data_IF_974881203767
#
_entry.id   IF_974881203767
#
_cell.length_a   1.000
_cell.length_b   1.000
_cell.length_c   1.000
_cell.angle_alpha   90.00
_cell.angle_beta   90.00
_cell.angle_gamma   90.00
#
_symmetry.space_group_name_H-M   'P 1'
#
loop_
_entity.id
_entity.type
_entity.pdbx_description
1 polymer ?
#
# COMPACT_ATOMS: atom_id res chain seq x y z
N UNK A 1 20.11 -12.82 0.82
CA UNK A 1 19.34 -12.32 1.98
C UNK A 1 17.85 -11.61 1.92
N UNK A 2 17.33 -12.47 2.50
CA UNK A 2 15.48 -12.68 2.52
C UNK A 2 14.81 -11.38 2.89
N UNK A 3 13.87 -10.91 2.11
CA UNK A 3 13.22 -9.54 2.33
C UNK A 3 12.57 -9.64 3.35
N UNK A 4 12.15 -10.51 4.19
CA UNK A 4 11.92 -10.68 5.94
C UNK A 4 13.05 -9.84 6.76
N UNK A 5 14.56 -10.24 6.13
CA UNK A 5 15.34 -9.78 7.25
C UNK A 5 15.67 -8.29 7.38
N UNK A 6 14.60 -7.47 6.49
CA UNK A 6 14.52 -5.88 5.95
C UNK A 6 13.94 -5.26 7.13
N UNK A 7 13.20 -5.87 7.80
CA UNK A 7 11.95 -5.33 8.70
C UNK A 7 12.08 -6.00 10.30
N UNK A 8 11.87 -5.24 11.18
CA UNK A 8 11.40 -5.24 12.18
C UNK A 8 11.60 -6.75 13.27
N UNK A 9 12.10 -7.11 14.20
CA UNK A 9 12.00 -8.48 14.63
C UNK A 9 11.75 -10.03 13.92
N UNK A 10 12.66 -9.78 12.99
CA UNK A 10 12.49 -10.90 11.72
C UNK A 10 13.91 -11.36 12.58
N UNK A 11 13.75 -13.04 12.77
CA UNK A 11 14.34 -13.85 13.32
C UNK A 11 14.16 -15.14 12.31
N UNK A 12 15.26 -14.95 11.85
CA UNK A 12 15.29 -16.60 10.59
C UNK A 12 15.34 -17.44 10.79
N UNK A 13 15.93 -17.79 12.15
CA UNK A 13 16.16 -19.31 12.65
C UNK A 13 14.20 -19.81 13.01
N UNK A 14 13.40 -18.98 12.75
CA UNK A 14 12.07 -20.17 12.76
C UNK A 14 11.60 -19.79 11.75
N UNK A 15 10.95 -20.68 10.82
CA UNK A 15 10.33 -20.88 9.49
C UNK A 15 9.01 -20.69 9.80
N UNK A 16 8.09 -20.61 11.10
CA UNK A 16 6.79 -20.02 11.35
C UNK A 16 7.10 -18.44 11.28
N UNK A 17 6.23 -18.29 10.28
CA UNK A 17 6.91 -16.56 10.23
C UNK A 17 4.57 -16.28 10.44
N UNK A 18 4.92 -14.57 10.66
CA UNK A 18 3.61 -14.08 11.05
C UNK A 18 4.01 -12.67 10.45
N UNK A 19 3.79 -12.21 9.35
CA UNK A 19 3.76 -10.88 8.65
C UNK A 19 2.69 -9.94 9.48
N UNK A 20 2.97 -9.23 10.07
CA UNK A 20 2.18 -8.09 10.60
C UNK A 20 2.13 -6.43 10.33
N UNK A 21 1.58 -6.03 9.52
CA UNK A 21 1.25 -4.49 9.07
C UNK A 21 -0.06 -4.27 8.59
N UNK A 22 -0.09 -2.85 8.49
CA UNK A 22 -1.39 -2.73 8.18
C UNK A 22 -1.45 -2.37 6.12
N UNK A 23 -0.32 -2.50 5.79
CA UNK A 23 -0.27 -2.57 4.46
C UNK A 23 -0.24 -4.17 3.51
N UNK A 24 -1.39 -4.54 3.02
CA UNK A 24 -1.99 -5.35 2.75
C UNK A 24 -1.01 -6.10 1.16
N UNK A 25 -0.66 -5.21 0.31
CA UNK A 25 0.24 -5.05 -0.54
C UNK A 25 1.79 -5.71 -0.47
N UNK A 26 2.12 -5.05 0.45
CA UNK A 26 3.29 -4.77 0.81
C UNK A 26 3.64 -6.10 1.90
N UNK A 27 2.84 -6.52 2.68
CA UNK A 27 2.81 -8.05 3.13
C UNK A 27 2.89 -9.32 2.27
N UNK A 28 1.73 -9.11 1.48
CA UNK A 28 1.77 -10.31 0.34
C UNK A 28 3.06 -10.49 -0.13
N UNK A 29 3.22 -9.13 -0.74
CA UNK A 29 4.62 -9.24 -1.50
C UNK A 29 6.05 -9.73 -1.05
N UNK A 30 6.10 -9.32 0.76
CA UNK A 30 7.17 -10.27 1.15
C UNK A 30 6.89 -11.76 1.67
N UNK A 31 5.66 -12.22 1.67
CA UNK A 31 4.81 -13.28 1.99
C UNK A 31 5.28 -13.86 0.69
N UNK A 32 4.92 -13.61 -0.63
CA UNK A 32 5.53 -14.22 -1.90
C UNK A 32 6.85 -14.37 -2.23
N UNK A 33 7.59 -13.34 -1.56
CA UNK A 33 9.12 -13.43 -2.00
C UNK A 33 9.44 -14.59 -0.69
N UNK A 34 9.09 -14.52 0.21
CA UNK A 34 9.38 -15.60 1.46
C UNK A 34 8.95 -17.24 0.89
N UNK A 35 8.34 -17.67 0.45
CA UNK A 35 7.51 -18.68 -0.24
C UNK A 35 8.32 -19.50 -0.99
N UNK A 36 8.49 -18.71 -2.17
CA UNK A 36 9.53 -19.09 -3.30
C UNK A 36 11.07 -19.01 -2.90
N UNK A 37 11.38 -18.73 -1.66
CA UNK A 37 12.98 -19.00 -1.60
C UNK A 37 13.18 -20.62 -1.98
N UNK A 38 14.50 -20.69 -1.82
CA UNK A 38 15.05 -21.67 -2.21
C UNK A 38 15.05 -22.94 -1.19
N UNK A 39 14.66 -22.47 0.28
CA UNK A 39 14.55 -23.68 1.10
C UNK A 39 13.37 -23.79 0.82
N UNK A 40 12.37 -23.47 0.30
CA UNK A 40 10.70 -23.88 0.51
C UNK A 40 10.39 -24.62 -0.83
N UNK A 41 11.24 -24.59 -1.80
CA UNK A 41 11.22 -24.77 -3.83
C UNK A 41 10.26 -25.87 -3.88
N UNK A 42 11.03 -27.22 -3.10
CA UNK A 42 10.23 -28.13 -2.91
C UNK A 42 8.77 -28.47 -2.03
N UNK A 43 8.61 -27.45 -1.56
CA UNK A 43 7.21 -27.71 -0.67
C UNK A 43 5.93 -27.63 -1.86
N UNK A 44 4.72 -28.05 -1.10
CA UNK A 44 3.71 -27.67 -2.20
C UNK A 44 3.26 -26.22 -1.19
N UNK A 45 3.18 -25.03 -2.26
CA UNK A 45 2.27 -24.06 -1.80
C UNK A 45 0.74 -24.11 -1.93
N UNK A 46 0.05 -23.83 -0.55
CA UNK A 46 -1.19 -23.50 -0.33
C UNK A 46 -1.63 -22.66 0.68
N UNK A 47 -2.33 -21.93 0.08
CA UNK A 47 -2.84 -20.46 0.48
C UNK A 47 -4.71 -20.43 0.81
N UNK A 48 -4.84 -20.43 1.84
CA UNK A 48 -5.87 -20.28 2.97
C UNK A 48 -6.25 -19.04 3.13
N UNK A 49 -7.78 -18.08 2.70
CA UNK A 49 -7.79 -16.57 2.84
C UNK A 49 -8.71 -16.93 3.79
N UNK A 50 -8.72 -16.60 5.66
CA UNK A 50 -9.81 -17.02 6.41
C UNK A 50 -10.94 -15.82 6.58
N UNK A 51 -11.13 -14.82 5.44
CA UNK A 51 -12.13 -14.32 4.56
C UNK A 51 -13.03 -14.71 3.95
N UNK A 52 -12.51 -15.33 2.78
CA UNK A 52 -13.22 -16.19 2.36
C UNK A 52 -13.59 -17.60 2.15
N UNK A 53 -12.75 -18.13 3.06
CA UNK A 53 -12.83 -19.27 3.24
C UNK A 53 -12.82 -19.69 4.52
N UNK A 54 -13.52 -21.29 5.15
CA UNK A 54 -14.09 -21.46 6.33
C UNK A 54 -12.53 -21.92 7.60
N UNK A 55 -12.36 -21.27 8.60
CA UNK A 55 -11.87 -21.80 9.34
C UNK A 55 -12.08 -23.81 9.49
N UNK A 56 -12.85 -24.56 9.08
CA UNK A 56 -12.88 -26.10 8.98
C UNK A 56 -11.94 -26.19 8.05
N UNK A 57 -11.86 -25.53 6.69
CA UNK A 57 -10.89 -25.85 5.49
C UNK A 57 -9.46 -25.54 5.98
N UNK A 58 -9.15 -24.43 6.96
CA UNK A 58 -8.20 -24.30 7.34
C UNK A 58 -7.43 -25.07 7.96
N UNK A 59 -8.65 -25.88 9.33
CA UNK A 59 -8.10 -27.18 9.86
C UNK A 59 -7.56 -28.31 9.28
N UNK A 60 -8.38 -28.69 7.87
CA UNK A 60 -8.54 -29.42 7.59
C UNK A 60 -6.57 -29.75 7.18
N UNK A 61 -6.07 -28.33 6.19
CA UNK A 61 -5.02 -28.31 5.55
C UNK A 61 -3.51 -28.11 6.69
N UNK A 62 -4.67 -27.94 7.86
CA UNK A 62 -3.05 -28.53 8.84
C UNK A 62 -3.29 -29.56 9.58
N UNK A 63 -4.19 -30.05 9.47
CA UNK A 63 -4.21 -31.65 10.05
C UNK A 63 -3.80 -32.82 8.96
N UNK A 64 -4.39 -32.40 7.67
CA UNK A 64 -3.95 -33.68 6.88
C UNK A 64 -2.51 -33.47 6.34
N UNK A 65 -2.45 -35.14 6.55
CA UNK A 65 -1.00 -35.37 6.18
C UNK A 65 -1.00 -35.86 4.67
N UNK A 66 0.31 -34.79 4.43
CA UNK A 66 0.17 -35.58 2.57
C UNK A 66 0.39 -37.39 2.85
N UNK A 67 -0.25 -37.94 1.96
CA UNK A 67 -0.02 -39.23 1.40
C UNK A 67 1.68 -39.44 0.65
N UNK A 68 1.68 -38.67 -0.14
CA UNK A 68 2.47 -38.72 -1.14
C UNK A 68 3.63 -37.42 -0.95
N UNK A 69 4.38 -37.11 0.59
CA UNK A 69 5.62 -36.76 0.84
C UNK A 69 6.11 -35.47 0.50
N UNK A 70 5.01 -34.30 -0.37
CA UNK A 70 5.39 -33.12 -0.15
C UNK A 70 5.03 -32.80 1.07
N UNK A 71 5.62 -31.97 1.75
CA UNK A 71 5.30 -31.16 3.18
C UNK A 71 4.76 -29.74 2.53
N UNK A 72 4.29 -29.43 2.92
CA UNK A 72 3.21 -27.86 2.84
C UNK A 72 4.22 -26.88 3.14
N UNK A 73 3.98 -25.58 2.36
CA UNK A 73 4.06 -24.37 3.21
C UNK A 73 2.76 -23.77 3.34
N UNK A 74 2.14 -23.36 4.01
CA UNK A 74 0.32 -22.74 3.96
C UNK A 74 0.54 -21.27 4.69
N UNK A 75 -0.10 -20.41 3.34
CA UNK A 75 -0.34 -19.13 3.68
C UNK A 75 -1.17 -19.11 4.48
N UNK A 76 -1.59 -18.23 5.34
CA UNK A 76 -2.92 -18.24 6.25
C UNK A 76 -2.84 -16.78 5.40
N UNK A 77 -3.99 -16.14 5.16
CA UNK A 77 -4.27 -14.92 5.04
C UNK A 77 -5.37 -14.25 5.67
N UNK A 78 -5.56 -13.14 5.70
CA UNK A 78 -6.77 -12.41 7.02
C UNK A 78 -6.97 -13.25 7.95
N UNK A 79 -6.04 -13.20 9.01
CA UNK A 79 -6.55 -14.14 10.05
C UNK A 79 -7.65 -13.86 11.06
N UNK A 80 -8.92 -13.53 11.18
CA UNK A 80 -9.73 -12.84 11.62
C UNK A 80 -9.81 -13.05 13.12
N UNK A 81 -9.47 -14.48 13.27
CA UNK A 81 -9.07 -15.31 14.62
C UNK A 81 -7.98 -14.82 15.51
N UNK A 82 -7.51 -13.81 14.67
CA UNK A 82 -6.50 -12.86 15.99
C UNK A 82 -6.82 -11.48 16.53
N UNK A 83 -7.89 -11.05 15.46
CA UNK A 83 -8.35 -10.37 15.83
C UNK A 83 -9.52 -10.25 16.70
N UNK A 84 -9.98 -8.79 17.35
CA UNK A 84 -11.29 -8.77 18.94
C UNK A 84 -12.55 -9.38 18.07
N UNK A 85 -12.75 -8.99 16.85
CA UNK A 85 -14.29 -9.62 16.10
C UNK A 85 -14.22 -11.13 15.45
N UNK A 86 -14.61 -11.68 16.34
CA UNK A 86 -14.79 -13.07 15.75
C UNK A 86 -16.19 -13.90 16.13
N UNK A 87 -16.73 -14.15 14.93
CA UNK A 87 -18.15 -14.66 14.95
C UNK A 87 -18.22 -15.62 16.12
N UNK A 88 -19.26 -15.63 16.88
CA UNK A 88 -19.37 -17.04 18.43
C UNK A 88 -19.39 -18.35 17.94
N UNK A 89 -20.10 -18.19 16.47
CA UNK A 89 -19.85 -20.12 16.42
C UNK A 89 -18.89 -20.63 15.88
N UNK A 90 -17.49 -19.57 15.88
CA UNK A 90 -16.18 -20.20 15.30
C UNK A 90 -15.94 -21.01 17.05
N UNK A 91 -16.06 -20.70 17.95
CA UNK A 91 -15.67 -21.34 19.31
C UNK A 91 -14.92 -22.79 19.36
N UNK A 92 -15.59 -23.53 18.66
CA UNK A 92 -14.74 -24.93 18.32
C UNK A 92 -13.40 -24.78 17.65
N UNK A 93 -13.58 -24.16 16.26
CA UNK A 93 -12.85 -24.28 15.44
C UNK A 93 -11.73 -23.15 15.89
N UNK A 94 -11.66 -22.33 16.76
CA UNK A 94 -10.74 -21.56 17.32
C UNK A 94 -9.78 -22.45 18.13
N UNK A 95 -10.90 -23.46 19.42
CA UNK A 95 -10.31 -24.28 20.33
C UNK A 95 -9.40 -25.41 19.65
N UNK A 96 -9.90 -25.69 18.52
CA UNK A 96 -9.01 -26.92 17.57
C UNK A 96 -7.65 -26.12 16.58
N UNK A 97 -7.66 -25.16 16.47
CA UNK A 97 -6.74 -24.45 15.72
C UNK A 97 -5.53 -23.93 17.43
N UNK A 98 -5.97 -23.61 18.18
CA UNK A 98 -5.36 -23.34 19.69
C UNK A 98 -4.30 -24.40 19.73
N UNK A 99 -5.25 -26.17 19.78
CA UNK A 99 -4.87 -27.06 19.88
C UNK A 99 -3.45 -27.53 18.80
N UNK A 100 -3.73 -27.10 18.17
CA UNK A 100 -2.91 -27.41 16.95
C UNK A 100 -1.17 -26.64 16.90
N UNK A 101 -1.45 -25.03 16.95
CA UNK A 101 -0.40 -23.81 17.30
C UNK A 101 -0.10 -24.27 18.60
N UNK A 102 -0.86 -24.63 19.58
CA UNK A 102 0.47 -24.96 21.08
C UNK A 102 1.20 -26.09 20.46
N UNK A 103 1.48 -27.08 19.64
CA UNK A 103 2.08 -28.13 18.95
C UNK A 103 3.08 -27.81 17.49
N UNK A 104 2.54 -25.96 17.43
CA UNK A 104 3.28 -25.87 15.74
C UNK A 104 4.83 -26.72 16.13
N UNK A 105 5.18 -26.27 16.84
CA UNK A 105 6.69 -27.24 16.71
C UNK A 105 7.05 -28.65 15.86
N UNK A 106 5.96 -29.52 15.87
CA UNK A 106 5.23 -30.52 15.67
C UNK A 106 4.54 -30.71 14.02
N UNK A 107 4.71 -30.02 13.66
CA UNK A 107 4.31 -30.17 12.40
C UNK A 107 5.29 -29.90 11.43
N UNK A 108 5.07 -30.63 10.60
CA UNK A 108 6.06 -30.63 8.92
C UNK A 108 6.08 -30.03 8.05
N UNK A 109 4.96 -29.00 8.09
CA UNK A 109 4.12 -27.92 7.71
C UNK A 109 4.98 -27.03 7.88
N UNK A 110 5.21 -25.99 6.78
CA UNK A 110 5.31 -24.39 7.36
C UNK A 110 4.15 -23.53 6.73
N UNK A 111 3.98 -22.74 8.11
CA UNK A 111 2.96 -21.61 8.29
C UNK A 111 3.89 -20.23 7.94
N UNK A 112 3.10 -19.35 6.76
CA UNK A 112 3.31 -17.94 6.72
C UNK A 112 2.05 -17.53 7.27
N UNK A 113 1.49 -16.35 8.42
CA UNK A 113 0.71 -15.98 8.37
C UNK A 113 0.45 -14.46 8.30
N UNK A 114 -0.28 -14.18 7.03
CA UNK A 114 -0.22 -12.91 6.78
C UNK A 114 -1.08 -12.21 7.38
N UNK A 115 -0.98 -11.09 8.41
CA UNK A 115 -2.37 -10.48 9.08
C UNK A 115 -2.01 -8.87 8.54
N UNK A 116 -2.56 -8.73 7.78
CA UNK A 116 -2.90 -7.43 6.85
C UNK A 116 -3.95 -6.23 8.37
N UNK A 117 -3.13 -6.01 9.33
CA UNK A 117 -3.86 -5.69 10.36
C UNK A 117 -2.88 -4.46 11.31
N UNK A 118 -3.71 -3.81 11.56
CA UNK A 118 -2.95 -2.33 12.57
C UNK A 118 -2.76 -2.91 13.84
N UNK A 119 -3.61 -3.60 14.71
CA UNK A 119 -3.17 -4.35 15.77
C UNK A 119 -3.91 -5.75 15.59
N UNK A 120 -3.13 -6.23 16.74
CA UNK A 120 -3.77 -7.96 17.06
C UNK A 120 -4.38 -7.75 18.49
N UNK A 121 -5.56 -8.61 18.70
CA UNK A 121 -5.52 -8.22 20.09
C UNK A 121 -4.92 -9.54 21.01
N UNK A 122 -4.35 -9.13 21.50
CA UNK A 122 -2.73 -9.43 22.65
C UNK A 122 -3.51 -10.06 23.52
N UNK A 123 -4.67 -10.18 24.20
CA UNK A 123 -5.57 -10.61 25.35
C UNK A 123 -5.97 -11.67 24.85
N UNK A 124 -5.91 -12.68 23.95
CA UNK A 124 -6.33 -13.66 23.01
C UNK A 124 -5.59 -14.44 23.54
N UNK A 125 -5.12 -16.12 23.91
CA UNK A 125 -4.30 -17.51 24.16
C UNK A 125 -3.98 -17.74 22.87
N UNK A 126 -4.96 -17.61 21.83
CA UNK A 126 -3.85 -17.83 20.36
C UNK A 126 -3.03 -16.77 19.81
N UNK A 127 -3.24 -15.13 20.29
CA UNK A 127 -2.54 -14.73 19.87
C UNK A 127 -1.29 -14.76 20.50
N UNK A 128 -1.21 -14.91 21.88
CA UNK A 128 -0.25 -15.01 22.51
C UNK A 128 0.53 -16.57 22.17
N UNK A 129 0.02 -17.54 21.70
CA UNK A 129 0.57 -18.31 21.48
C UNK A 129 1.44 -18.20 20.21
N UNK A 130 0.70 -17.51 18.93
CA UNK A 130 1.41 -17.03 17.89
C UNK A 130 3.02 -16.33 18.25
N UNK A 131 2.53 -15.18 18.87
CA UNK A 131 3.59 -14.21 19.36
C UNK A 131 4.70 -14.72 19.69
N UNK A 132 4.84 -16.11 20.67
CA UNK A 132 5.80 -16.67 21.08
C UNK A 132 6.23 -17.82 20.27
N UNK A 133 5.72 -18.24 19.36
CA UNK A 133 6.28 -19.63 18.56
C UNK A 133 6.59 -18.94 17.04
N UNK A 134 6.07 -17.96 16.64
CA UNK A 134 6.17 -17.56 15.20
C UNK A 134 7.56 -16.66 15.19
N UNK A 135 7.93 -16.48 14.53
CA UNK A 135 9.05 -15.61 13.31
C UNK A 135 7.78 -14.09 13.22
N UNK A 136 7.92 -13.10 14.02
CA UNK A 136 6.68 -12.34 14.12
C UNK A 136 7.87 -10.62 13.27
N UNK A 137 7.45 -10.50 12.10
CA UNK A 137 7.94 -9.41 11.21
C UNK A 137 6.76 -8.14 11.17
N UNK A 138 7.79 -7.30 11.81
CA UNK A 138 6.36 -5.87 11.27
C UNK A 138 6.80 -5.42 10.05
N UNK A 139 5.71 -5.26 9.61
CA UNK A 139 6.12 -4.28 8.11
C UNK A 139 5.28 -2.87 8.47
N UNK A 140 5.24 -2.32 9.60
CA UNK A 140 5.03 -0.95 9.54
C UNK A 140 5.98 0.08 8.82
N UNK A 141 6.03 1.09 7.87
CA UNK A 141 6.86 1.47 7.48
C UNK A 141 5.95 2.66 7.49
N UNK A 142 6.57 3.70 8.28
CA UNK A 142 6.57 5.36 8.20
C UNK A 142 6.58 6.09 6.77
N UNK A 143 5.77 6.83 6.75
CA UNK A 143 6.36 7.79 5.41
C UNK A 143 7.65 8.41 5.04
N UNK A 144 8.47 8.58 6.24
CA UNK A 144 9.71 9.39 6.07
C UNK A 144 10.27 8.17 5.92
N UNK A 145 10.32 6.79 5.95
CA UNK A 145 11.09 5.66 6.03
C UNK A 145 10.77 4.37 4.43
N UNK A 146 9.88 5.53 3.88
CA UNK A 146 9.59 4.94 2.22
C UNK A 146 10.81 4.73 0.99
N UNK A 147 11.61 5.77 1.78
CA UNK A 147 12.40 6.04 0.65
C UNK A 147 13.82 4.94 0.58
N UNK A 148 13.79 4.63 2.06
CA UNK A 148 14.63 4.14 2.32
C UNK A 148 14.60 2.35 1.83
N UNK A 149 13.62 2.01 2.53
CA UNK A 149 12.78 1.09 2.74
C UNK A 149 12.38 0.28 0.74
N UNK A 150 12.12 0.80 0.29
CA UNK A 150 12.11 0.93 -1.38
C UNK A 150 13.58 0.70 -1.98
N UNK A 151 14.50 1.52 -1.01
CA UNK A 151 15.93 1.37 -1.54
C UNK A 151 16.70 0.12 -1.54
N UNK A 152 16.21 -0.32 -0.33
CA UNK A 152 16.89 -1.90 0.17
C UNK A 152 16.10 -2.87 0.11
N UNK A 153 14.74 -2.95 -0.48
CA UNK A 153 13.90 -3.85 -1.28
C UNK A 153 14.39 -3.92 -2.52
N UNK A 154 14.73 -3.17 -3.28
CA UNK A 154 15.09 -3.17 -4.94
C UNK A 154 16.71 -3.68 -4.83
N UNK A 155 17.54 -3.51 -3.81
CA UNK A 155 18.99 -3.79 -3.20
C UNK A 155 18.45 -5.96 -2.92
N UNK A 156 17.86 -6.24 -2.29
CA UNK A 156 17.54 -7.10 -1.72
C UNK A 156 17.58 -8.03 -2.50
N UNK A 157 16.61 -7.41 -4.04
CA UNK A 157 16.27 -8.57 -5.05
C UNK A 157 17.14 -8.56 -6.08
N UNK A 158 18.02 -8.04 -5.65
CA UNK A 158 19.46 -7.87 -6.77
C UNK A 158 19.75 -6.91 -7.89
N UNK A 159 18.22 -5.78 -7.61
CA UNK A 159 18.23 -4.64 -8.89
C UNK A 159 19.36 -3.45 -8.32
N UNK A 160 19.92 -2.78 -9.14
CA UNK A 160 20.86 -1.51 -8.80
C UNK A 160 19.67 -0.28 -9.51
N UNK A 161 19.65 0.74 -9.16
CA UNK A 161 18.54 1.56 -9.22
C UNK A 161 20.17 2.92 -8.81
N UNK A 162 19.84 4.30 -9.43
CA UNK A 162 20.05 5.04 -9.89
C UNK A 162 19.50 6.00 -9.02
N UNK A 163 20.10 7.24 -7.95
CA UNK A 163 19.67 8.29 -7.13
C UNK A 163 18.23 8.98 -7.65
N UNK A 164 18.56 9.14 -9.30
CA UNK A 164 17.62 9.73 -10.03
C UNK A 164 16.87 9.12 -10.24
N UNK A 165 16.78 7.83 -10.55
CA UNK A 165 15.80 6.91 -10.93
C UNK A 165 15.03 6.68 -9.65
N UNK A 166 15.15 6.42 -8.41
CA UNK A 166 14.86 5.76 -6.98
C UNK A 166 13.84 7.48 -6.96
N UNK A 167 14.25 8.67 -7.03
CA UNK A 167 13.68 9.66 -6.75
C UNK A 167 12.57 9.83 -7.80
N UNK A 168 12.48 9.83 -8.93
CA UNK A 168 11.57 9.61 -9.86
C UNK A 168 10.25 8.66 -9.96
N UNK A 169 10.85 7.47 -9.49
CA UNK A 169 10.08 6.70 -9.09
C UNK A 169 9.37 6.37 -8.17
N UNK A 170 9.84 7.41 -6.62
CA UNK A 170 9.04 7.31 -5.48
C UNK A 170 8.32 8.97 -5.88
N UNK A 171 8.27 9.71 -6.65
CA UNK A 171 7.97 11.22 -6.92
C UNK A 171 6.50 10.40 -7.84
N UNK A 172 6.80 10.18 -8.85
CA UNK A 172 5.50 9.24 -9.62
C UNK A 172 4.56 8.58 -8.96
N UNK A 173 5.08 7.86 -7.56
CA UNK A 173 4.11 6.43 -7.08
C UNK A 173 3.65 7.51 -6.18
N UNK A 174 3.87 9.05 -5.99
CA UNK A 174 3.21 9.51 -4.76
C UNK A 174 3.88 9.18 -3.67
N UNK A 175 5.00 8.20 -3.44
CA UNK A 175 5.44 8.05 -2.33
C UNK A 175 4.64 7.48 -1.54
N UNK A 176 3.65 6.24 -2.30
CA UNK A 176 3.12 5.37 -1.28
C UNK A 176 3.46 4.08 -2.07
N UNK A 177 4.15 3.47 -0.86
CA UNK A 177 4.76 2.39 -0.84
C UNK A 177 4.41 0.91 -1.82
N UNK A 178 2.77 0.55 -1.29
CA UNK A 178 2.39 -0.21 -2.51
C UNK A 178 2.38 0.41 -3.82
N UNK A 179 2.37 1.55 -4.16
CA UNK A 179 2.71 2.12 -5.97
C UNK A 179 4.09 2.04 -6.66
N UNK A 180 4.63 2.04 -5.20
CA UNK A 180 6.06 2.46 -5.41
C UNK A 180 6.75 0.89 -6.14
N UNK A 181 6.49 -0.17 -5.30
CA UNK A 181 5.90 -1.64 -5.58
C UNK A 181 5.84 -2.18 -6.97
N UNK A 182 4.58 -1.59 -6.73
CA UNK A 182 3.90 -2.51 -7.97
C UNK A 182 4.48 -1.96 -9.14
N UNK A 183 4.70 -0.46 -9.42
CA UNK A 183 5.71 0.12 -9.95
C UNK A 183 6.81 -0.23 -10.52
N UNK A 184 7.99 -0.86 -9.56
CA UNK A 184 8.88 -1.66 -9.26
C UNK A 184 9.05 -2.86 -9.81
N UNK A 185 7.90 -4.15 -9.37
CA UNK A 185 7.18 -4.52 -10.13
C UNK A 185 7.55 -4.73 -11.94
N UNK A 186 6.68 -3.37 -12.79
CA UNK A 186 7.03 -3.38 -13.75
C UNK A 186 8.12 -3.58 -14.36
N UNK A 187 9.16 -2.74 -13.92
CA UNK A 187 10.55 -2.25 -14.25
C UNK A 187 11.12 -3.12 -13.63
N UNK A 188 11.60 -4.22 -13.31
CA UNK A 188 11.98 -5.74 -13.03
C UNK A 188 11.60 -6.47 -14.26
N UNK A 189 10.30 -6.15 -15.47
CA UNK A 189 10.23 -7.08 -16.15
C UNK A 189 11.01 -6.44 -17.62
N UNK A 190 10.88 -4.82 -17.45
CA UNK A 190 11.26 -3.71 -18.57
C UNK A 190 13.30 -4.05 -18.40
N UNK A 191 13.61 -4.04 -17.15
CA UNK A 191 15.06 -3.86 -16.97
C UNK A 191 15.90 -4.74 -17.67
N UNK A 192 17.43 -4.52 -18.16
CA UNK A 192 18.01 -5.44 -18.22
C UNK A 192 19.35 -5.37 -17.68
N UNK A 193 20.01 -6.10 -17.08
CA UNK A 193 21.19 -6.59 -16.55
C UNK A 193 20.46 -6.13 -14.70
N UNK A 194 19.22 -6.29 -14.38
CA UNK A 194 18.78 -5.74 -13.26
C UNK A 194 19.27 -3.69 -12.84
N UNK A 195 19.49 -3.36 -13.80
CA UNK A 195 19.93 -1.81 -13.64
C UNK A 195 18.57 -1.01 -14.09
N UNK A 196 18.14 -0.12 -13.11
CA UNK A 196 17.46 0.83 -13.57
C UNK A 196 17.57 2.00 -13.21
N UNK A 197 17.74 3.02 -14.24
CA UNK A 197 17.91 4.68 -14.79
C UNK A 197 16.60 5.26 -14.93
N UNK A 198 16.79 6.87 -14.52
CA UNK A 198 15.50 7.48 -15.16
C UNK A 198 14.96 7.27 -16.28
N UNK A 199 15.56 6.80 -17.64
CA UNK A 199 15.08 6.85 -18.68
C UNK A 199 14.40 5.74 -19.03
N UNK A 200 14.20 4.54 -17.78
CA UNK A 200 13.37 3.17 -17.92
C UNK A 200 11.86 3.45 -16.72
N UNK A 201 12.47 4.34 -16.00
CA UNK A 201 11.33 4.60 -15.27
C UNK A 201 10.72 5.64 -15.97
N UNK A 202 11.25 6.79 -16.55
CA UNK A 202 10.00 7.53 -17.52
C UNK A 202 9.21 6.58 -18.62
N UNK A 203 10.01 6.24 -19.51
CA UNK A 203 9.46 5.09 -19.84
C UNK A 203 8.50 4.01 -19.36
N UNK A 204 8.32 3.17 -18.52
CA UNK A 204 7.38 2.50 -18.02
C UNK A 204 7.02 2.73 -16.82
N UNK A 205 6.74 3.93 -16.12
CA UNK A 205 6.32 4.36 -15.15
C UNK A 205 5.54 5.74 -15.46
N UNK A 206 4.51 5.85 -15.28
CA UNK A 206 3.25 6.90 -15.09
C UNK A 206 3.03 7.25 -14.06
N UNK A 207 2.68 8.86 -14.01
CA UNK A 207 1.83 9.79 -12.57
C UNK A 207 0.84 8.35 -12.51
N UNK A 208 0.90 8.80 -10.82
CA UNK A 208 0.05 8.10 -10.13
C UNK A 208 -1.23 8.87 -10.86
N UNK A 209 -2.27 8.41 -10.08
CA UNK A 209 -3.49 8.79 -10.11
C UNK A 209 -3.06 10.57 -9.47
N UNK A 210 -3.12 10.36 -8.15
CA UNK A 210 -2.82 11.60 -7.37
C UNK A 210 -1.89 12.85 -8.04
N UNK A 211 -0.54 11.85 -8.81
CA UNK A 211 0.28 12.95 -9.14
C UNK A 211 0.24 13.69 -10.67
N UNK A 212 -0.87 13.02 -11.07
CA UNK A 212 -1.44 13.36 -12.62
C UNK A 212 -2.29 14.23 -12.12
N UNK A 213 -3.97 14.22 -11.67
CA UNK A 213 -4.46 15.13 -10.90
C UNK A 213 -3.73 16.45 -10.17
N UNK A 214 -2.87 16.40 -9.53
CA UNK A 214 -1.89 17.41 -9.42
C UNK A 214 -1.10 18.18 -10.70
N UNK A 215 -0.70 17.41 -11.15
CA UNK A 215 0.01 17.61 -12.56
C UNK A 215 -1.52 18.98 -13.41
N UNK A 216 -2.67 18.21 -13.82
CA UNK A 216 -3.96 18.81 -14.44
C UNK A 216 -4.01 20.10 -13.53
N UNK A 217 -4.20 20.62 -12.19
CA UNK A 217 -4.11 21.73 -11.43
C UNK A 217 -2.87 22.78 -11.63
N UNK A 218 -1.87 22.14 -11.62
CA UNK A 218 -0.56 22.64 -11.60
C UNK A 218 -0.72 23.51 -13.48
N UNK A 219 -1.10 23.03 -13.92
CA UNK A 219 -0.81 23.25 -15.61
C UNK A 219 -2.04 24.31 -15.51
N UNK A 220 -3.67 24.18 -15.19
CA UNK A 220 -4.11 25.10 -15.26
C UNK A 220 -4.13 26.44 -14.33
N UNK A 221 -3.84 26.53 -13.47
CA UNK A 221 -3.10 28.20 -12.35
C UNK A 221 -2.40 28.50 -13.21
N UNK A 222 -0.96 27.52 -13.98
CA UNK A 222 -0.03 28.15 -14.86
C UNK A 222 -0.74 28.81 -16.40
N UNK A 223 -2.28 28.73 -16.21
CA UNK A 223 -3.16 28.87 -17.93
C UNK A 223 -2.84 28.09 -18.95
N UNK A 224 -2.07 26.83 -18.78
CA UNK A 224 -1.93 25.91 -19.76
C UNK A 224 -2.57 24.83 -19.66
N UNK A 225 -3.62 25.23 -20.35
CA UNK A 225 -5.30 24.89 -20.29
C UNK A 225 -4.89 23.21 -21.09
N UNK A 226 -4.38 23.98 -22.18
CA UNK A 226 -4.31 22.66 -23.01
C UNK A 226 -3.99 21.35 -22.40
N UNK A 227 -2.65 21.54 -21.81
CA UNK A 227 -2.17 20.31 -21.17
C UNK A 227 -2.62 20.03 -20.00
N UNK A 228 -3.40 20.72 -19.10
CA UNK A 228 -4.27 20.34 -18.14
C UNK A 228 -5.61 19.90 -18.87
N UNK A 229 -6.42 19.77 -19.62
CA UNK A 229 -7.13 19.61 -20.61
C UNK A 229 -6.77 17.87 -21.14
N UNK A 230 -5.72 18.03 -21.81
CA UNK A 230 -4.96 16.52 -22.52
C UNK A 230 -4.95 15.61 -21.06
N UNK A 231 -4.28 15.95 -20.37
CA UNK A 231 -3.66 15.63 -19.15
C UNK A 231 -5.20 14.49 -18.27
N UNK A 232 -6.70 15.41 -18.27
CA UNK A 232 -7.72 15.08 -17.74
C UNK A 232 -7.68 14.18 -18.83
N UNK A 233 -8.23 14.07 -19.90
CA UNK A 233 -8.80 13.56 -21.16
C UNK A 233 -8.21 11.73 -21.41
N UNK A 234 -6.70 12.06 -20.95
CA UNK A 234 -5.89 10.81 -20.96
C UNK A 234 -6.50 10.25 -19.86
N UNK A 235 -6.40 10.78 -18.59
CA UNK A 235 -6.95 9.68 -17.50
C UNK A 235 -8.17 9.27 -17.62
N UNK A 236 -9.63 10.09 -17.80
CA UNK A 236 -10.99 9.71 -18.48
C UNK A 236 -10.78 8.80 -19.17
N UNK A 237 -10.12 8.49 -19.85
CA UNK A 237 -10.28 7.91 -21.35
C UNK A 237 -8.95 6.31 -21.03
N UNK A 238 -8.33 6.09 -19.99
CA UNK A 238 -7.66 4.85 -19.10
C UNK A 238 -8.99 4.48 -18.14
N UNK A 239 -10.40 5.01 -18.38
CA UNK A 239 -11.64 4.54 -17.47
C UNK A 239 -11.83 5.33 -16.10
N UNK A 240 -10.96 6.11 -15.58
CA UNK A 240 -11.23 6.56 -14.98
C UNK A 240 -12.39 7.13 -14.19
N UNK A 241 -13.45 6.95 -13.05
CA UNK A 241 -14.72 7.73 -13.25
C UNK A 241 -14.11 9.60 -12.70
N UNK A 242 -15.09 10.09 -13.58
CA UNK A 242 -15.12 11.38 -12.99
C UNK A 242 -15.48 12.33 -11.78
N UNK A 243 -16.11 11.03 -10.65
CA UNK A 243 -16.18 11.63 -9.29
C UNK A 243 -15.24 11.41 -8.82
N UNK A 244 -14.68 10.18 -8.95
CA UNK A 244 -13.18 9.87 -7.90
C UNK A 244 -12.06 10.92 -8.41
N UNK A 245 -11.99 11.41 -9.96
CA UNK A 245 -11.04 12.81 -10.26
C UNK A 245 -11.54 13.71 -9.43
N UNK A 246 -12.88 14.13 -9.11
CA UNK A 246 -13.33 15.05 -8.76
C UNK A 246 -12.90 15.07 -6.95
N UNK A 247 -13.11 14.05 -6.48
CA UNK A 247 -12.81 13.73 -4.79
C UNK A 247 -11.29 13.72 -4.87
N UNK A 248 -10.29 13.53 -5.78
CA UNK A 248 -8.89 13.57 -5.99
C UNK A 248 -8.74 14.97 -5.90
N UNK A 249 -9.09 15.83 -6.83
CA UNK A 249 -8.91 17.25 -6.98
C UNK A 249 -9.28 17.51 -5.20
N UNK A 250 -10.33 17.56 -5.12
CA UNK A 250 -10.83 17.97 -3.66
C UNK A 250 -9.77 18.02 -2.49
N UNK A 251 -9.07 16.65 -2.33
CA UNK A 251 -8.06 16.30 -1.52
C UNK A 251 -6.81 17.18 -1.64
N UNK A 252 -6.45 17.18 -2.80
CA UNK A 252 -5.37 18.17 -3.41
C UNK A 252 -5.45 19.70 -2.96
N UNK A 253 -6.32 20.09 -3.55
CA UNK A 253 -7.25 21.28 -3.19
C UNK A 253 -7.06 21.47 -1.53
N UNK A 254 -7.53 20.65 -0.55
CA UNK A 254 -7.65 20.58 0.23
C UNK A 254 -6.35 20.27 1.65
N UNK A 255 -5.37 19.40 0.60
CA UNK A 255 -3.73 19.64 1.64
C UNK A 255 -3.21 20.56 1.32
N UNK A 256 -3.12 21.20 0.11
CA UNK A 256 -2.54 22.38 -0.48
C UNK A 256 -2.91 23.73 0.53
N UNK A 257 -4.10 23.73 0.63
CA UNK A 257 -4.70 24.80 1.51
C UNK A 257 -4.40 24.72 3.17
N UNK A 258 -4.46 23.58 3.42
CA UNK A 258 -4.46 23.28 5.06
C UNK A 258 -2.72 23.17 5.65
N UNK A 259 -1.78 23.08 4.60
CA UNK A 259 -0.09 23.05 5.14
C UNK A 259 0.17 24.45 4.98
N UNK A 260 -0.49 25.44 3.63
CA UNK A 260 -0.29 27.24 3.82
C UNK A 260 -0.98 27.57 4.72
N UNK A 261 -1.84 27.10 5.15
CA UNK A 261 -2.63 27.92 6.34
C UNK A 261 -1.85 27.32 7.87
N UNK A 262 -1.46 26.53 8.07
CA UNK A 262 -0.68 26.18 8.99
C UNK A 262 0.37 26.83 9.47
N UNK A 263 1.52 26.50 7.85
CA UNK A 263 3.25 27.40 8.16
C UNK A 263 2.75 28.78 8.12
N UNK A 264 1.34 29.93 7.71
CA UNK A 264 1.16 31.09 7.98
C UNK A 264 0.77 31.64 9.76
N UNK A 265 0.47 30.18 10.39
CA UNK A 265 0.23 29.55 11.41
C UNK A 265 1.87 30.01 12.06
N UNK A 266 2.80 29.79 11.86
CA UNK A 266 4.33 29.53 12.12
C UNK A 266 4.89 28.44 12.29
N UNK A 267 3.63 27.33 11.59
CA UNK A 267 4.29 26.18 11.39
C UNK A 267 5.16 25.41 11.16
N UNK A 268 6.62 24.75 11.29
CA UNK A 268 7.44 24.33 10.40
C UNK A 268 6.68 23.06 9.75
N UNK A 269 7.72 22.74 8.15
CA UNK A 269 7.29 21.93 7.70
C UNK A 269 7.49 20.56 8.34
N UNK A 270 7.95 19.49 9.53
CA UNK A 270 8.58 19.05 9.89
C UNK A 270 7.16 18.42 11.28
N UNK A 271 6.49 19.86 11.96
CA UNK A 271 5.47 19.87 12.14
C UNK A 271 4.10 19.57 11.82
N UNK A 272 3.96 20.08 10.43
CA UNK A 272 3.05 19.78 9.38
C UNK A 272 2.88 18.53 8.97
N UNK A 273 3.96 17.69 8.41
CA UNK A 273 4.11 16.87 8.72
C UNK A 273 3.41 15.88 9.53
N UNK A 274 3.91 15.86 10.55
CA UNK A 274 3.20 14.92 11.60
C UNK A 274 2.36 15.70 12.50
N UNK A 275 1.57 16.66 12.35
CA UNK A 275 -0.16 17.37 12.30
C UNK A 275 -1.07 16.52 11.11
N UNK A 276 -0.53 16.49 10.20
CA UNK A 276 -1.46 15.82 9.41
C UNK A 276 -1.39 14.00 8.99
N UNK A 277 -0.08 13.68 9.32
CA UNK A 277 -0.01 12.20 9.05
C UNK A 277 0.38 12.13 7.39
N UNK A 278 0.49 13.07 6.68
CA UNK A 278 0.74 13.08 5.17
C UNK A 278 2.49 13.23 5.10
N UNK A 279 2.96 12.52 3.73
CA UNK A 279 4.22 12.02 3.67
C UNK A 279 4.84 13.47 3.60
N UNK A 280 6.09 13.67 3.59
CA UNK A 280 6.95 14.85 3.77
C UNK A 280 7.32 15.41 2.70
N UNK A 281 7.55 14.85 1.63
CA UNK A 281 6.90 14.79 -0.15
C UNK A 281 6.41 15.86 -0.46
N UNK A 282 5.03 15.78 0.11
CA UNK A 282 3.67 16.42 0.02
C UNK A 282 3.46 17.43 0.59
N UNK A 283 3.88 17.44 1.67
CA UNK A 283 3.88 18.75 2.65
C UNK A 283 4.90 19.58 1.69
N UNK A 284 6.19 19.14 1.30
CA UNK A 284 7.05 20.33 0.72
C UNK A 284 6.18 21.03 -0.80
N UNK A 285 5.63 20.02 -1.62
CA UNK A 285 5.14 20.05 -2.60
C UNK A 285 3.52 21.19 -2.21
N UNK A 286 2.77 20.85 -1.26
CA UNK A 286 2.22 21.82 -1.26
C UNK A 286 2.28 23.49 -1.11
N UNK A 287 3.72 23.05 0.06
CA UNK A 287 4.34 24.89 0.47
C UNK A 287 4.64 25.47 -0.85
N UNK A 288 5.63 24.64 -1.57
CA UNK A 288 6.13 25.45 -2.37
C UNK A 288 5.15 25.94 -4.13
N UNK A 289 3.72 25.34 -3.63
CA UNK A 289 2.89 26.03 -4.60
C UNK A 289 2.75 27.16 -4.48
N UNK A 290 2.31 28.19 -5.45
CA UNK A 290 2.46 29.58 -5.52
C UNK A 290 1.54 30.21 -5.15
N UNK A 291 0.09 29.44 -5.06
CA UNK A 291 -1.41 30.22 -5.25
C UNK A 291 -1.80 30.36 -4.10
N UNK A 292 -2.34 31.69 -3.56
CA UNK A 292 -3.18 32.11 -2.33
C UNK A 292 -4.10 31.35 -1.63
N UNK A 293 -3.78 31.32 -0.71
CA UNK A 293 -4.77 30.66 0.42
C UNK A 293 -6.14 30.27 -0.21
N UNK A 294 -6.52 31.90 0.04
CA UNK A 294 -7.69 32.68 -0.65
C UNK A 294 -8.60 31.88 -1.96
N UNK A 295 -7.75 31.98 -3.06
CA UNK A 295 -8.09 31.12 -4.14
C UNK A 295 -8.54 29.96 -3.87
N UNK A 296 -6.73 28.92 -3.32
CA UNK A 296 -7.35 27.66 -3.42
C UNK A 296 -8.56 27.32 -2.34
N UNK A 297 -9.46 28.11 -1.52
CA UNK A 297 -10.43 28.22 -0.36
C UNK A 297 -11.51 28.15 -1.69
N UNK A 298 -11.35 29.06 -2.87
CA UNK A 298 -12.37 29.57 -3.29
C UNK A 298 -12.51 27.87 -4.48
N UNK A 299 -11.28 27.44 -4.84
CA UNK A 299 -11.67 26.24 -5.48
C UNK A 299 -11.93 24.72 -4.87
N UNK A 300 -11.63 24.76 -4.13
CA UNK A 300 -12.20 23.75 -2.72
C UNK A 300 -13.57 24.11 -2.62
N UNK A 301 -14.20 24.98 -2.77
CA UNK A 301 -15.72 25.79 -2.49
C UNK A 301 -16.53 24.95 -3.75
N UNK A 302 -15.59 25.66 -4.72
CA UNK A 302 -16.30 25.59 -6.05
C UNK A 302 -16.69 23.71 -7.17
N UNK A 303 -15.22 22.88 -6.41
CA UNK A 303 -15.10 21.58 -5.96
C UNK A 303 -16.02 20.49 -5.57
N UNK A 304 -16.39 21.44 -3.96
CA UNK A 304 -17.43 20.22 -3.13
C UNK A 304 -19.11 21.17 -3.87
N UNK A 305 -19.22 22.02 -4.32
CA UNK A 305 -20.22 22.45 -5.16
C UNK A 305 -20.59 21.58 -6.00
N UNK A 306 -19.17 21.08 -7.00
CA UNK A 306 -19.52 20.47 -7.56
C UNK A 306 -19.88 19.20 -7.97
N UNK A 307 -19.42 18.38 -6.91
CA UNK A 307 -19.32 17.06 -6.40
C UNK A 307 -20.97 16.95 -5.61
N UNK A 308 -21.52 17.83 -5.24
CA UNK A 308 -22.60 18.36 -4.91
C UNK A 308 -23.91 18.05 -5.49
N UNK A 309 -23.85 19.06 -6.72
CA UNK A 309 -24.43 18.82 -7.99
C UNK A 309 -24.75 17.87 -8.55
N UNK A 310 -23.55 17.34 -8.82
CA UNK A 310 -23.11 16.32 -9.64
C UNK A 310 -24.39 14.85 -8.59
N UNK A 311 -23.91 14.51 -7.82
CA UNK A 311 -24.77 13.58 -6.59
C UNK A 311 -26.23 14.03 -6.80
N UNK A 312 -26.41 15.36 -6.98
CA UNK A 312 -28.01 15.35 -7.17
C UNK A 312 -28.56 15.38 -8.84
N UNK A 313 -27.81 14.44 -9.67
CA UNK A 313 -28.04 14.41 -10.89
C UNK A 313 -28.38 15.91 -11.80
N UNK A 314 -27.65 17.05 -11.38
CA UNK A 314 -27.63 18.19 -12.27
C UNK A 314 -26.61 18.06 -13.64
N UNK A 315 -25.57 17.23 -13.91
CA UNK A 315 -24.96 17.07 -14.60
C UNK A 315 -24.86 15.44 -15.24
N UNK A 316 -25.48 15.49 -16.42
CA UNK A 316 -25.68 14.80 -17.47
C UNK A 316 -24.45 14.04 -18.44
N UNK A 317 -23.31 14.78 -18.70
CA UNK A 317 -22.29 14.77 -19.09
C UNK A 317 -20.90 14.75 -17.99
N UNK A 318 -20.06 14.07 -18.74
CA UNK A 318 -18.37 14.31 -17.94
C UNK A 318 -17.47 15.46 -18.46
N UNK A 319 -18.50 16.29 -18.55
CA UNK A 319 -17.72 17.77 -19.41
C UNK A 319 -17.45 18.43 -17.96
N UNK A 320 -18.37 18.29 -16.38
CA UNK A 320 -18.05 19.44 -15.80
C UNK A 320 -17.14 19.15 -14.94
N UNK A 321 -15.69 18.49 -15.34
CA UNK A 321 -14.76 18.28 -14.81
C UNK A 321 -13.78 19.18 -15.87
N UNK A 322 -13.68 19.14 -17.09
CA UNK A 322 -13.28 20.14 -17.83
C UNK A 322 -13.93 22.01 -18.07
N UNK A 323 -15.03 21.88 -17.70
CA UNK A 323 -15.19 23.35 -17.60
C UNK A 323 -14.67 23.69 -15.78
N UNK A 324 -14.64 22.62 -14.72
CA UNK A 324 -14.07 23.05 -13.03
C UNK A 324 -12.66 23.40 -13.41
N UNK A 325 -11.74 22.11 -14.50
CA UNK A 325 -10.62 23.13 -14.88
C UNK A 325 -10.22 24.02 -15.42
N UNK A 326 -10.99 24.54 -16.72
CA UNK A 326 -10.93 26.14 -17.40
C UNK A 326 -11.34 27.33 -16.30
N UNK A 327 -12.21 26.71 -15.23
CA UNK A 327 -12.43 27.95 -14.38
C UNK A 327 -11.45 28.48 -13.05
N UNK A 328 -10.13 27.38 -13.10
CA UNK A 328 -9.06 27.39 -12.13
C UNK A 328 -8.26 28.58 -12.71
#
# INVERSE_FOLDING_TARGET
>A
MTLLSLFKNSNNSNAQTLILGSDSFLNDYIARSYIYEESFQELEKVSIDCESDSLDDLIAELTESSLFSQQKIITIKNPFFLTAKVPQKAKKQLDQLQQIFDHIDQLDNKLVIVASYEKLDRRKKLTKTVLKKFNVVDTEVKSYEVKKVTKALISAEGYQITEMALQLLLERSDQVLDTVLSNFNKLKMAATENKIDETLVRKNVDLSFAQNVFAVLEAALKHNYREAIARLDNQLREGSNPIQLLAVFENQLELILVAKTLHERGRNETEIVKELGVHPYRVKLALNNKISTNKLASLLEQAIKLDYNYKNGQYRENNFLKLFVLSV
#
